data_IF_065902823561
#
_entry.id   IF_065902823561
#
_cell.length_a   1.000
_cell.length_b   1.000
_cell.length_c   1.000
_cell.angle_alpha   90.00
_cell.angle_beta   90.00
_cell.angle_gamma   90.00
#
_symmetry.space_group_name_H-M   'P 1'
#
loop_
_entity.id
_entity.type
_entity.pdbx_description
1 polymer ?
#
# COMPACT_ATOMS: atom_id res chain seq x y z
N UNK A 1 10.97 13.89 6.54
CA UNK A 1 10.67 13.01 7.58
C UNK A 1 9.58 12.88 8.39
N UNK A 2 8.07 11.64 8.36
CA UNK A 2 6.96 12.32 8.93
C UNK A 2 6.98 11.01 10.05
N UNK A 3 6.41 11.82 11.05
CA UNK A 3 5.83 10.41 11.90
C UNK A 3 4.46 10.42 12.31
N UNK A 4 3.84 8.99 12.26
CA UNK A 4 2.31 8.93 11.85
C UNK A 4 2.43 7.48 12.91
N UNK A 5 0.93 7.51 13.58
CA UNK A 5 0.18 5.95 14.21
C UNK A 5 -0.35 5.54 13.08
N UNK A 6 -0.49 4.22 13.17
CA UNK A 6 -1.76 3.32 12.43
C UNK A 6 -2.55 2.87 12.96
N UNK A 7 -3.25 2.93 13.11
CA UNK A 7 -4.94 1.99 13.41
C UNK A 7 -5.53 1.11 12.18
N UNK A 8 -6.04 -0.30 12.63
CA UNK A 8 -6.81 -0.65 11.88
C UNK A 8 -7.79 -1.54 12.58
N UNK A 9 -8.71 -1.21 12.39
CA UNK A 9 -10.27 -1.38 13.16
C UNK A 9 -10.36 -1.13 13.95
N UNK A 10 -9.89 0.31 14.33
CA UNK A 10 -10.09 0.98 15.53
C UNK A 10 -8.40 0.73 16.89
N UNK A 11 -7.86 -0.32 16.70
CA UNK A 11 -6.55 -1.05 16.99
C UNK A 11 -5.38 -0.14 17.11
N UNK A 12 -4.87 0.34 17.83
CA UNK A 12 -2.90 0.70 17.77
C UNK A 12 -2.98 -0.50 17.23
N UNK A 13 -1.82 -0.13 16.22
CA UNK A 13 -0.81 -1.56 15.50
C UNK A 13 0.75 -0.93 15.75
N UNK A 14 1.04 0.47 15.48
CA UNK A 14 2.43 0.87 15.64
C UNK A 14 2.33 3.01 15.67
N UNK A 15 3.40 3.11 15.74
CA UNK A 15 4.10 4.22 15.52
C UNK A 15 5.15 3.99 14.62
N UNK A 16 5.39 5.24 13.67
CA UNK A 16 6.49 5.02 12.97
C UNK A 16 6.87 6.36 12.50
N UNK A 17 8.27 6.37 12.37
CA UNK A 17 8.99 7.42 12.10
C UNK A 17 9.58 7.16 10.55
N UNK A 18 9.32 7.56 9.30
CA UNK A 18 9.74 6.90 7.87
C UNK A 18 9.15 8.25 6.93
N UNK A 19 10.17 8.16 5.72
CA UNK A 19 9.77 8.59 4.51
C UNK A 19 8.12 9.13 3.81
N UNK A 20 7.65 7.44 4.38
CA UNK A 20 5.74 7.48 3.69
C UNK A 20 5.74 5.92 4.49
N UNK A 21 4.52 6.22 4.09
CA UNK A 21 3.44 4.63 4.51
C UNK A 21 2.76 4.64 2.95
N UNK A 22 2.89 3.36 2.16
CA UNK A 22 2.11 2.86 0.97
C UNK A 22 0.68 2.10 1.48
N UNK A 23 -0.03 2.38 0.99
CA UNK A 23 -1.82 1.67 1.41
C UNK A 23 -1.72 1.06 -0.06
N UNK A 24 -1.86 -0.06 -0.21
CA UNK A 24 -1.86 -0.63 -1.56
C UNK A 24 -2.65 -1.94 -1.62
N UNK A 25 -3.55 -1.67 -3.05
CA UNK A 25 -4.56 -2.89 -3.43
C UNK A 25 -3.27 -4.05 -3.86
N UNK A 26 -4.27 -5.14 -4.15
CA UNK A 26 -3.67 -6.18 -5.00
C UNK A 26 -3.35 -6.16 -5.98
N UNK A 27 -4.18 -5.21 -6.48
CA UNK A 27 -3.69 -5.07 -8.16
C UNK A 27 -2.19 -3.57 -8.29
N UNK A 28 -2.54 -2.76 -6.78
CA UNK A 28 -1.31 -2.04 -6.77
C UNK A 28 0.22 -2.81 -6.18
N UNK A 29 0.11 -3.83 -5.69
CA UNK A 29 1.11 -4.48 -5.17
C UNK A 29 2.71 -4.62 -5.97
N UNK A 30 2.26 -4.37 -7.64
CA UNK A 30 3.47 -4.81 -8.55
C UNK A 30 3.60 -3.39 -8.58
N UNK A 31 3.28 -2.35 -8.40
CA UNK A 31 3.52 -0.87 -8.70
C UNK A 31 4.40 -0.35 -7.67
N UNK A 32 4.01 0.77 -6.65
CA UNK A 32 5.38 1.32 -5.81
C UNK A 32 5.57 0.92 -4.95
N UNK A 33 4.46 -0.04 -3.96
CA UNK A 33 4.76 -0.97 -2.94
C UNK A 33 5.71 -2.13 -3.04
N UNK A 34 6.12 -2.65 -4.66
CA UNK A 34 6.70 -3.36 -4.93
C UNK A 34 8.48 -2.95 -4.59
N UNK A 35 8.38 -1.79 -5.46
CA UNK A 35 9.51 -0.81 -5.35
C UNK A 35 10.17 -0.88 -4.07
N UNK A 36 9.22 -0.80 -2.69
CA UNK A 36 9.50 -0.18 -1.74
C UNK A 36 9.41 -1.82 -0.68
N UNK A 37 9.55 -2.82 -1.10
CA UNK A 37 10.06 -3.70 -0.42
C UNK A 37 8.96 -5.31 -0.04
N UNK A 38 7.56 -4.62 -0.53
CA UNK A 38 6.20 -4.87 -0.44
C UNK A 38 6.24 -6.53 -0.80
N UNK A 39 5.10 -7.22 -0.56
CA UNK A 39 4.97 -8.70 -1.16
C UNK A 39 4.30 -8.17 -2.93
N UNK A 40 4.22 -8.95 -3.57
CA UNK A 40 3.32 -9.11 -4.87
C UNK A 40 2.20 -10.29 -4.46
N UNK A 41 0.96 -9.43 -4.32
CA UNK A 41 -0.44 -9.73 -4.32
C UNK A 41 -1.37 -10.52 -5.77
N UNK A 42 -1.80 -11.45 -6.16
CA UNK A 42 -2.83 -11.96 -6.82
C UNK A 42 -4.03 -11.24 -6.74
N UNK A 43 -4.44 -10.63 -7.89
CA UNK A 43 -5.64 -9.66 -7.99
C UNK A 43 -6.69 -10.34 -7.45
N UNK A 44 -6.94 -11.66 -7.18
CA UNK A 44 -8.21 -12.46 -6.52
C UNK A 44 -8.03 -12.13 -5.11
N UNK A 45 -6.98 -12.20 -4.43
CA UNK A 45 -6.79 -11.71 -3.03
C UNK A 45 -7.45 -10.78 -2.44
N UNK A 46 -8.18 -10.74 -1.24
CA UNK A 46 -9.53 -9.66 -0.71
C UNK A 46 -8.45 -9.00 0.27
N UNK A 47 -7.56 -8.75 -0.25
CA UNK A 47 -6.53 -7.64 1.02
C UNK A 47 -6.31 -6.21 0.73
N UNK A 48 -5.72 -5.29 2.35
CA UNK A 48 -5.18 -4.22 1.94
C UNK A 48 -3.30 -4.43 2.36
N UNK A 49 -2.43 -3.86 1.77
CA UNK A 49 -1.08 -4.03 2.29
C UNK A 49 -0.64 -3.11 2.51
N UNK A 50 -0.06 -2.66 3.53
CA UNK A 50 0.57 -1.73 4.16
C UNK A 50 2.35 -1.71 3.90
N UNK A 51 2.65 -0.75 3.44
CA UNK A 51 4.47 -0.75 2.83
C UNK A 51 5.16 0.48 3.53
N UNK A 52 5.70 0.46 4.72
CA UNK A 52 6.59 1.78 4.84
C UNK A 52 7.62 2.24 3.39
N UNK A 53 7.57 3.40 3.56
CA UNK A 53 9.28 3.79 2.56
C UNK A 53 10.18 4.26 3.81
N UNK A 54 11.37 3.18 3.76
CA UNK A 54 12.41 3.78 4.31
C UNK A 54 12.12 3.82 6.27
N UNK A 55 12.04 2.99 6.89
CA UNK A 55 11.33 3.22 8.08
C UNK A 55 12.68 2.89 9.00
N UNK A 56 12.31 3.90 10.24
CA UNK A 56 13.67 4.31 10.89
C UNK A 56 13.88 3.01 12.21
N UNK A 57 13.21 1.96 11.82
CA UNK A 57 13.06 1.24 12.57
C UNK A 57 13.56 -0.56 11.82
N UNK A 58 14.29 -0.90 12.14
CA UNK A 58 15.19 -2.73 11.63
C UNK A 58 13.70 -3.61 11.84
N UNK A 59 12.62 -3.66 12.67
CA UNK A 59 11.96 -4.59 12.53
C UNK A 59 10.33 -4.18 11.84
N UNK A 60 10.53 -3.56 11.36
CA UNK A 60 9.15 -3.20 9.96
C UNK A 60 8.95 -3.94 9.27
N UNK A 61 8.15 -4.46 8.78
CA UNK A 61 7.65 -5.45 7.70
C UNK A 61 6.35 -5.05 7.63
N UNK A 62 6.07 -5.37 5.58
CA UNK A 62 5.13 -5.19 5.25
C UNK A 62 4.04 -6.13 6.07
N UNK A 63 2.70 -5.38 6.52
CA UNK A 63 1.69 -6.16 7.26
C UNK A 63 0.37 -6.21 5.77
N UNK A 64 -0.09 -6.85 5.63
CA UNK A 64 -1.46 -7.54 4.59
C UNK A 64 -2.49 -7.97 5.59
N UNK A 65 -3.58 -6.97 5.65
CA UNK A 65 -5.17 -7.19 6.27
C UNK A 65 -6.05 -7.60 5.49
N UNK A 66 -7.37 -7.99 5.96
CA UNK A 66 -8.33 -8.45 5.47
C UNK A 66 -8.96 -7.16 4.75
N UNK A 67 -8.75 -6.91 3.23
CA UNK A 67 -9.75 -5.90 2.48
C UNK A 67 -10.94 -5.20 3.54
N UNK A 68 -11.79 -5.96 4.02
CA UNK A 68 -12.75 -4.93 4.43
C UNK A 68 -12.46 -4.51 5.77
N UNK A 69 -11.19 -4.48 6.14
CA UNK A 69 -10.51 -3.03 7.49
C UNK A 69 -10.44 -2.41 6.83
N UNK A 70 -10.53 -0.96 8.03
CA UNK A 70 -10.70 0.44 7.92
C UNK A 70 -9.15 0.88 8.34
N UNK A 71 -8.04 1.36 7.72
CA UNK A 71 -6.94 1.69 7.84
C UNK A 71 -7.25 3.26 8.31
N UNK A 72 -6.49 3.47 9.85
CA UNK A 72 -6.62 5.14 10.11
C UNK A 72 -4.90 5.53 10.05
N UNK A 73 -4.65 5.80 9.63
CA UNK A 73 -2.80 6.80 9.40
C UNK A 73 -3.19 8.08 9.99
N UNK A 74 -2.71 8.77 11.45
CA UNK A 74 -3.07 9.95 11.81
C UNK A 74 -1.58 10.28 12.08
N UNK A 75 -1.11 10.98 11.01
CA UNK A 75 -0.03 12.36 11.09
C UNK A 75 -0.13 12.85 12.32
N UNK A 76 1.50 12.98 13.00
CA UNK A 76 1.56 13.47 14.06
C UNK A 76 2.67 14.04 14.24
N UNK A 77 3.64 14.50 13.14
CA UNK A 77 4.58 15.86 12.98
C UNK A 77 4.93 15.44 11.43
N UNK A 78 5.39 16.17 10.59
CA UNK A 78 5.84 16.78 9.79
C UNK A 78 6.43 17.73 9.69
N UNK A 79 7.98 17.96 9.59
CA UNK A 79 8.58 19.21 9.77
C UNK A 79 8.10 20.25 7.93
N UNK A 80 7.79 19.30 7.20
CA UNK A 80 7.76 19.87 5.77
C UNK A 80 6.54 19.43 5.30
N UNK A 81 5.47 19.42 5.74
CA UNK A 81 4.26 19.04 5.76
C UNK A 81 3.90 17.58 5.08
N UNK A 82 2.71 16.84 5.08
CA UNK A 82 2.53 15.74 4.38
C UNK A 82 1.84 15.77 3.04
N UNK A 83 1.91 14.58 2.59
CA UNK A 83 0.88 14.84 1.42
C UNK A 83 0.51 13.57 1.25
N UNK A 84 -0.60 13.23 0.58
CA UNK A 84 -1.39 11.68 0.35
C UNK A 84 -1.72 11.84 -1.18
N UNK A 85 -1.11 10.90 -1.77
CA UNK A 85 -0.95 10.22 -3.50
C UNK A 85 -1.47 9.57 -3.58
N UNK A 86 -2.97 9.65 -4.44
CA UNK A 86 -3.80 8.63 -5.09
C UNK A 86 -3.28 7.88 -6.42
N UNK A 87 -2.92 6.76 -6.27
CA UNK A 87 -2.45 5.96 -7.77
C UNK A 87 -1.33 6.74 -8.64
N UNK A 88 -0.65 7.61 -7.67
CA UNK A 88 0.46 8.72 -8.54
C UNK A 88 0.04 9.51 -9.44
N UNK A 89 -1.15 10.21 -9.14
CA UNK A 89 -2.20 11.04 -10.00
C UNK A 89 -2.26 12.29 -9.27
N UNK A 90 -3.21 12.09 -8.43
CA UNK A 90 -3.46 13.12 -7.53
C UNK A 90 -3.37 13.06 -6.51
N UNK A 91 -2.84 14.54 -5.66
CA UNK A 91 -2.37 14.35 -4.55
C UNK A 91 -2.90 15.37 -3.50
N UNK A 92 -2.98 15.56 -2.39
CA UNK A 92 -3.56 16.41 -1.48
C UNK A 92 -2.73 16.45 -0.19
N UNK A 93 -2.62 17.63 0.05
CA UNK A 93 -1.97 18.53 1.31
C UNK A 93 -2.34 17.96 2.89
N UNK A 94 -2.32 17.42 3.91
CA UNK A 94 -2.34 16.71 4.97
C UNK A 94 -1.37 17.77 6.29
N UNK A 95 -1.84 17.80 7.06
CA UNK A 95 -1.58 18.68 8.30
C UNK A 95 -1.51 17.94 9.32
N UNK A 96 -0.51 18.04 10.40
CA UNK A 96 -0.42 17.42 11.80
C UNK A 96 -1.99 17.31 12.51
N UNK A 97 -2.25 16.32 13.25
CA UNK A 97 -3.11 15.94 13.62
C UNK A 97 -4.60 15.57 13.04
N UNK A 98 -4.33 15.48 11.76
CA UNK A 98 -5.38 14.46 10.72
C UNK A 98 -5.50 13.18 10.67
N UNK A 99 -6.46 12.70 10.27
CA UNK A 99 -6.57 10.86 10.09
C UNK A 99 -6.70 11.27 8.43
N UNK A 100 -5.95 9.64 7.85
CA UNK A 100 -5.88 9.52 6.75
C UNK A 100 -7.00 8.40 7.21
N UNK A 101 -8.62 8.02 6.47
CA UNK A 101 -9.02 6.54 6.77
C UNK A 101 -9.29 5.98 4.78
N UNK A 102 -8.37 4.63 5.41
CA UNK A 102 -8.56 4.17 3.90
C UNK A 102 -9.45 2.80 4.45
N UNK A 103 -10.43 2.58 3.41
CA UNK A 103 -11.41 1.46 3.20
C UNK A 103 -11.68 0.88 2.26
N UNK A 104 -11.90 -0.53 1.91
CA UNK A 104 -12.21 -0.67 0.41
C UNK A 104 -13.92 0.04 -0.13
N UNK A 105 -13.40 0.33 -1.19
CA UNK A 105 -14.48 0.82 -2.01
C UNK A 105 -16.16 -0.09 -1.85
N UNK A 106 -17.35 0.42 -1.76
CA UNK A 106 -18.75 -0.50 -2.30
C UNK A 106 -18.22 -0.98 -3.79
N UNK A 107 -17.88 -0.07 -4.80
CA UNK A 107 -18.12 -0.95 -6.19
C UNK A 107 -16.49 -1.10 -6.81
N UNK A 108 -16.70 -2.10 -7.29
CA UNK A 108 -15.00 -2.69 -8.02
C UNK A 108 -15.21 -2.50 -9.16
N UNK A 109 -14.04 -2.22 -9.55
CA UNK A 109 -13.78 -2.14 -11.34
C UNK A 109 -13.90 -3.61 -11.95
N UNK A 110 -14.61 -3.51 -12.89
CA UNK A 110 -14.52 -4.57 -13.81
C UNK A 110 -13.51 -4.71 -15.12
N UNK A 111 -12.73 -5.55 -14.84
CA UNK A 111 -11.97 -5.68 -16.30
C UNK A 111 -11.86 -7.05 -16.62
N UNK A 112 -11.64 -6.84 -18.26
CA UNK A 112 -12.11 -7.58 -19.22
C UNK A 112 -10.55 -8.09 -19.35
N UNK A 113 -10.28 -9.42 -19.82
CA UNK A 113 -9.25 -9.97 -20.20
C UNK A 113 -9.38 -10.87 -21.41
N UNK A 114 -8.37 -11.22 -22.24
CA UNK A 114 -8.47 -12.44 -23.65
C UNK A 114 -8.80 -13.68 -22.99
N UNK A 115 -9.33 -14.65 -23.44
CA UNK A 115 -9.88 -15.69 -23.39
C UNK A 115 -8.38 -16.76 -22.81
N UNK A 116 -7.53 -16.49 -23.13
CA UNK A 116 -5.94 -16.73 -22.73
C UNK A 116 -5.00 -15.88 -21.61
N UNK A 117 -5.94 -15.35 -20.96
CA UNK A 117 -5.41 -14.18 -20.13
C UNK A 117 -4.77 -15.46 -19.00
N UNK A 118 -3.17 -15.10 -18.23
CA UNK A 118 -2.12 -15.51 -17.40
C UNK A 118 -1.61 -14.98 -16.85
N UNK A 119 -1.91 -14.39 -15.26
CA UNK A 119 -1.50 -13.51 -15.25
C UNK A 119 -0.14 -13.86 -14.40
N UNK A 120 0.55 -15.19 -14.52
CA UNK A 120 1.80 -15.48 -13.98
C UNK A 120 2.32 -15.39 -15.12
N UNK A 121 2.36 -15.68 -16.76
CA UNK A 121 3.05 -14.97 -18.07
C UNK A 121 3.33 -13.27 -17.72
N UNK A 122 2.49 -12.69 -17.12
CA UNK A 122 2.42 -11.13 -17.25
C UNK A 122 3.58 -11.22 -16.30
N UNK A 123 3.57 -11.80 -14.87
CA UNK A 123 4.74 -11.31 -14.08
C UNK A 123 6.10 -11.70 -14.41
N UNK A 124 6.07 -12.78 -14.33
CA UNK A 124 7.43 -13.68 -15.48
C UNK A 124 7.68 -12.75 -16.56
N UNK A 125 7.08 -12.50 -17.46
CA UNK A 125 7.49 -11.68 -18.49
C UNK A 125 8.24 -9.71 -17.63
N UNK A 126 7.20 -9.40 -16.95
CA UNK A 126 7.50 -8.46 -16.38
C UNK A 126 8.76 -8.20 -15.09
N UNK A 127 8.74 -8.92 -14.72
CA UNK A 127 9.30 -9.12 -13.76
C UNK A 127 11.41 -10.43 -14.18
N UNK A 128 11.31 -10.64 -15.25
CA UNK A 128 12.06 -11.72 -16.15
C UNK A 128 12.19 -13.32 -15.18
N UNK A 129 11.50 -13.51 -14.73
CA UNK A 129 11.69 -14.67 -13.97
C UNK A 129 11.45 -15.76 -14.84
N UNK A 130 10.94 -15.79 -15.90
CA UNK A 130 11.20 -16.98 -16.97
C UNK A 130 12.59 -17.47 -17.64
N UNK A 131 13.45 -16.30 -17.39
CA UNK A 131 14.77 -16.67 -17.35
C UNK A 131 15.20 -18.28 -17.25
N UNK A 132 15.54 -19.03 -18.00
CA UNK A 132 16.25 -20.44 -17.34
C UNK A 132 17.73 -20.30 -16.83
N UNK A 133 17.61 -21.33 -15.88
CA UNK A 133 18.69 -21.02 -15.11
C UNK A 133 19.50 -21.66 -15.40
#
# INVERSE_FOLDING_TARGET
MIEFDVFIDDKFVNNQRADGLIVTTPTGSTAYALSSGGPIMHPGVNAIGLVSICPHTMSHRPLLVPGGSEVVIRVKESEEGATVSFDGQTSVAIVSGQDIRVRQHGSFIHLLHPQNYDYFEIIRSKLHWGAKL
#
